data_IF_728031237998
#
_entry.id   IF_728031237998
#
_cell.length_a   1.000
_cell.length_b   1.000
_cell.length_c   1.000
_cell.angle_alpha   90.00
_cell.angle_beta   90.00
_cell.angle_gamma   90.00
#
_symmetry.space_group_name_H-M   'P 1'
#
loop_
_entity.id
_entity.type
_entity.pdbx_description
1 polymer ?
#
# COMPACT_ATOMS: atom_id res chain seq x y z
N UNK A 1 -88.85 -49.41 -14.39
CA UNK A 1 -88.41 -47.82 -15.05
C UNK A 1 -88.68 -46.61 -13.90
N UNK A 2 -88.08 -45.64 -14.05
CA UNK A 2 -87.37 -45.14 -14.94
C UNK A 2 -85.39 -44.59 -14.10
N UNK A 3 -84.47 -44.72 -14.42
CA UNK A 3 -83.46 -43.60 -14.64
C UNK A 3 -83.74 -42.35 -14.37
N UNK A 4 -82.13 -42.34 -13.52
CA UNK A 4 -81.11 -41.44 -13.98
C UNK A 4 -80.91 -39.73 -14.01
N UNK A 5 -80.43 -38.38 -14.12
CA UNK A 5 -79.01 -38.97 -14.11
C UNK A 5 -78.11 -37.32 -13.34
N UNK A 6 -77.06 -37.80 -14.02
CA UNK A 6 -76.56 -36.72 -14.10
C UNK A 6 -74.96 -35.90 -12.90
N UNK A 7 -74.02 -36.34 -13.25
CA UNK A 7 -73.12 -35.17 -13.69
C UNK A 7 -72.34 -33.71 -13.34
N UNK A 8 -71.47 -33.76 -12.75
CA UNK A 8 -69.98 -33.47 -13.33
C UNK A 8 -68.57 -33.63 -12.32
N UNK A 9 -67.62 -33.68 -12.21
CA UNK A 9 -66.58 -33.98 -13.91
C UNK A 9 -65.32 -34.25 -12.94
N UNK A 10 -64.44 -35.31 -13.74
CA UNK A 10 -63.15 -35.20 -14.21
C UNK A 10 -62.21 -34.67 -13.42
N UNK A 11 -60.99 -35.65 -12.70
CA UNK A 11 -59.99 -35.57 -13.05
C UNK A 11 -58.58 -35.08 -13.44
N UNK A 12 -57.63 -35.81 -12.70
CA UNK A 12 -55.88 -35.46 -13.08
C UNK A 12 -55.69 -34.19 -13.84
N UNK A 13 -54.47 -33.20 -13.83
CA UNK A 13 -53.20 -33.33 -14.16
C UNK A 13 -52.88 -31.76 -14.46
N UNK A 14 -51.45 -31.35 -14.10
CA UNK A 14 -50.82 -30.42 -14.79
C UNK A 14 -51.11 -29.14 -14.34
N UNK A 15 -49.90 -28.54 -13.37
CA UNK A 15 -48.84 -27.23 -13.71
C UNK A 15 -49.85 -26.06 -14.29
N UNK A 16 -49.88 -25.03 -12.91
CA UNK A 16 -49.57 -23.66 -13.50
C UNK A 16 -48.40 -23.10 -12.69
N UNK A 17 -47.22 -22.81 -13.32
CA UNK A 17 -46.11 -22.14 -13.21
C UNK A 17 -46.75 -20.39 -13.18
N UNK A 18 -46.94 -20.21 -12.30
CA UNK A 18 -47.15 -18.63 -11.74
C UNK A 18 -46.80 -18.23 -10.53
N UNK A 19 -46.10 -17.07 -10.05
CA UNK A 19 -46.29 -16.25 -9.15
C UNK A 19 -44.96 -16.44 -7.65
N UNK A 20 -43.77 -17.14 -8.76
CA UNK A 20 -42.17 -17.11 -7.83
C UNK A 20 -42.28 -15.30 -7.03
N UNK A 21 -41.92 -14.89 -6.06
CA UNK A 21 -41.52 -13.96 -5.76
C UNK A 21 -42.59 -12.91 -5.49
N UNK A 22 -43.19 -13.01 -4.14
CA UNK A 22 -43.95 -11.53 -3.81
C UNK A 22 -42.16 -10.93 -2.10
N UNK A 23 -41.38 -11.83 -2.65
CA UNK A 23 -40.67 -11.61 -1.26
C UNK A 23 -39.32 -10.54 -1.35
N UNK A 24 -39.17 -10.11 -3.02
CA UNK A 24 -37.91 -8.92 -3.04
C UNK A 24 -38.36 -7.50 -2.47
N UNK A 25 -39.27 -7.12 -2.72
CA UNK A 25 -40.02 -5.82 -2.37
C UNK A 25 -39.85 -5.51 -0.94
N UNK A 26 -40.58 -6.58 -0.08
CA UNK A 26 -40.07 -6.39 1.05
C UNK A 26 -38.83 -6.50 1.95
N UNK A 27 -37.52 -7.24 1.24
CA UNK A 27 -36.27 -6.96 1.33
C UNK A 27 -35.86 -6.17 1.28
N UNK A 28 -36.01 -5.33 0.14
CA UNK A 28 -35.66 -3.54 -0.34
C UNK A 28 -36.19 -2.51 0.51
N UNK A 29 -37.12 -2.98 0.89
CA UNK A 29 -38.03 -1.94 1.81
C UNK A 29 -37.39 -2.19 3.05
N UNK A 30 -36.99 -3.47 3.55
CA UNK A 30 -36.24 -3.37 4.58
C UNK A 30 -34.79 -3.09 5.01
N UNK A 31 -34.05 -3.03 3.38
CA UNK A 31 -32.48 -2.57 3.40
C UNK A 31 -32.78 -1.10 3.41
N UNK A 32 -34.17 -0.38 3.00
CA UNK A 32 -34.19 1.20 3.00
C UNK A 32 -34.09 1.74 3.73
N UNK A 33 -35.50 1.17 5.26
CA UNK A 33 -35.34 1.26 6.44
C UNK A 33 -34.35 1.22 6.83
N UNK A 34 -33.34 0.34 7.11
CA UNK A 34 -32.00 -0.44 7.80
C UNK A 34 -31.00 1.05 7.35
N UNK A 35 -31.63 1.50 6.57
CA UNK A 35 -30.76 2.98 6.59
C UNK A 35 -30.38 3.60 7.61
N UNK A 36 -30.09 3.16 9.13
CA UNK A 36 -29.42 3.68 10.20
C UNK A 36 -28.27 4.72 9.52
N UNK A 37 -28.12 6.05 9.57
CA UNK A 37 -27.03 6.42 8.82
C UNK A 37 -25.87 5.85 10.28
N UNK A 38 -25.18 5.01 9.72
CA UNK A 38 -24.39 5.00 10.24
C UNK A 38 -23.39 6.19 10.47
N UNK A 39 -23.48 6.98 10.94
CA UNK A 39 -22.37 8.02 11.16
C UNK A 39 -21.42 6.65 11.31
N UNK A 40 -20.29 6.79 10.25
CA UNK A 40 -19.20 6.75 10.19
C UNK A 40 -18.17 7.25 11.62
N UNK A 41 -18.46 5.76 12.54
CA UNK A 41 -17.54 6.54 13.95
C UNK A 41 -16.33 6.11 13.32
N UNK A 42 -16.09 7.26 13.31
CA UNK A 42 -14.32 7.41 13.39
C UNK A 42 -13.11 6.23 13.31
N UNK A 43 -13.20 5.73 12.37
CA UNK A 43 -11.60 5.14 11.66
C UNK A 43 -10.92 6.13 11.13
N UNK A 44 -10.76 7.60 11.85
CA UNK A 44 -10.00 8.36 11.80
C UNK A 44 -8.74 8.01 11.97
N UNK A 45 -7.70 7.63 11.55
CA UNK A 45 -5.92 7.48 11.99
C UNK A 45 -6.01 6.06 12.59
N UNK A 46 -6.29 4.90 11.82
CA UNK A 46 -5.43 4.20 11.50
C UNK A 46 -4.44 4.63 10.64
N UNK A 47 -3.00 5.30 11.17
CA UNK A 47 -2.63 5.79 10.39
C UNK A 47 -1.43 4.77 9.59
N UNK A 48 -2.04 5.02 7.99
CA UNK A 48 -1.73 3.95 7.23
C UNK A 48 -0.42 4.61 7.02
N UNK A 49 -0.03 5.24 6.94
CA UNK A 49 1.29 6.06 6.19
C UNK A 49 1.07 7.04 5.01
N UNK A 50 1.93 7.43 4.44
CA UNK A 50 1.79 8.34 3.58
C UNK A 50 1.90 7.93 2.42
N UNK A 51 2.56 6.29 2.38
CA UNK A 51 2.23 5.81 1.05
C UNK A 51 0.80 4.90 0.93
N UNK A 52 0.31 4.89 1.74
CA UNK A 52 -1.33 4.29 1.32
C UNK A 52 -2.57 5.54 0.88
N UNK A 53 -2.47 5.23 -0.84
CA UNK A 53 -2.81 6.01 -1.47
C UNK A 53 -4.42 5.34 -1.65
N UNK A 54 -4.82 6.13 -3.16
CA UNK A 54 -6.61 6.16 -3.01
C UNK A 54 -6.35 4.46 -3.64
N UNK A 55 -5.52 4.20 -4.49
CA UNK A 55 -5.59 2.54 -4.74
C UNK A 55 -5.66 1.75 -3.73
N UNK A 56 -4.47 1.36 -2.57
CA UNK A 56 -4.54 0.63 -1.24
C UNK A 56 -5.93 0.73 -0.54
N UNK A 57 -6.74 2.14 -0.82
CA UNK A 57 -8.01 2.03 -0.50
C UNK A 57 -8.75 1.57 -0.73
N UNK A 58 -9.18 1.45 -2.34
CA UNK A 58 -10.29 0.89 -2.96
C UNK A 58 -9.70 -0.82 -2.74
N UNK A 59 -8.68 -0.86 -2.98
CA UNK A 59 -8.61 -2.50 -2.55
C UNK A 59 -8.53 -3.06 -1.16
N UNK A 60 -8.00 -2.64 -0.36
CA UNK A 60 -8.64 -2.77 0.81
C UNK A 60 -9.97 -3.11 0.71
N UNK A 61 -11.10 -1.78 0.78
CA UNK A 61 -13.12 -2.03 0.50
C UNK A 61 -13.14 -3.35 -0.05
N UNK A 62 -12.17 -3.89 -1.47
CA UNK A 62 -12.65 -4.56 -1.86
C UNK A 62 -12.66 -6.00 -1.18
N UNK A 63 -11.37 -6.50 -0.35
CA UNK A 63 -11.18 -7.17 0.36
C UNK A 63 -12.14 -7.08 1.43
N UNK A 64 -12.18 -6.42 2.35
CA UNK A 64 -13.22 -6.54 3.34
C UNK A 64 -14.73 -7.08 2.33
N UNK A 65 -15.10 -6.40 1.50
CA UNK A 65 -16.46 -6.84 0.84
C UNK A 65 -16.77 -8.20 0.61
N UNK A 66 -15.42 -8.78 -0.06
CA UNK A 66 -15.34 -10.00 -0.35
C UNK A 66 -15.43 -11.06 1.14
N UNK A 67 -14.63 -10.79 2.33
CA UNK A 67 -14.27 -11.28 3.38
C UNK A 67 -15.87 -11.07 4.09
N UNK A 68 -16.59 -10.14 3.98
CA UNK A 68 -17.89 -10.13 4.69
C UNK A 68 -18.74 -11.16 3.81
N UNK A 69 -18.99 -11.19 2.24
CA UNK A 69 -19.67 -12.14 1.84
C UNK A 69 -19.43 -13.59 2.06
N UNK A 70 -18.15 -14.03 1.95
CA UNK A 70 -17.74 -15.42 2.44
C UNK A 70 -18.00 -15.96 3.71
N UNK A 71 -17.84 -14.79 4.69
CA UNK A 71 -18.41 -14.76 5.84
C UNK A 71 -19.58 -15.19 5.98
N UNK A 72 -20.84 -14.54 5.11
CA UNK A 72 -22.21 -14.71 5.11
C UNK A 72 -22.52 -16.06 4.62
N UNK A 73 -21.82 -16.53 3.81
CA UNK A 73 -22.00 -17.55 2.75
C UNK A 73 -20.49 -18.51 2.44
N UNK A 74 -20.40 -19.47 3.07
CA UNK A 74 -18.78 -20.32 2.92
C UNK A 74 -19.20 -20.81 1.73
N UNK A 75 -19.18 -20.46 0.37
CA UNK A 75 -19.51 -20.91 -0.73
C UNK A 75 -17.97 -21.08 -1.56
N UNK A 76 -17.60 -21.80 -2.65
CA UNK A 76 -16.43 -22.05 -3.23
C UNK A 76 -16.53 -20.79 -4.05
N UNK A 77 -17.37 -20.23 -4.92
CA UNK A 77 -17.63 -18.89 -5.70
C UNK A 77 -16.96 -17.61 -4.93
N UNK A 78 -17.50 -17.62 -3.47
CA UNK A 78 -17.09 -16.56 -2.02
C UNK A 78 -15.62 -16.96 -1.59
N UNK A 79 -15.17 -18.07 -1.81
CA UNK A 79 -13.57 -18.52 -1.47
C UNK A 79 -12.85 -17.73 -2.53
N UNK A 80 -12.89 -18.39 -3.78
CA UNK A 80 -11.93 -17.65 -4.64
C UNK A 80 -12.20 -16.00 -5.35
N UNK A 81 -13.10 -15.57 -4.89
CA UNK A 81 -13.55 -14.32 -4.79
C UNK A 81 -12.75 -13.51 -3.76
N UNK A 82 -12.56 -13.86 -2.71
CA UNK A 82 -12.05 -13.74 -1.05
C UNK A 82 -9.95 -13.66 -1.50
N UNK A 83 -10.00 -14.88 -2.28
CA UNK A 83 -8.88 -15.13 -2.53
C UNK A 83 -8.15 -14.27 -3.39
N UNK A 84 -8.77 -13.81 -4.70
CA UNK A 84 -8.24 -12.73 -5.36
C UNK A 84 -8.05 -11.47 -5.19
N UNK A 85 -9.17 -10.87 -3.98
CA UNK A 85 -9.09 -10.12 -3.79
C UNK A 85 -8.48 -9.67 -2.41
N UNK A 86 -7.88 -10.93 -1.81
CA UNK A 86 -6.64 -10.63 -0.58
C UNK A 86 -5.11 -10.32 -1.60
N UNK A 87 -5.22 -11.04 -2.26
CA UNK A 87 -4.05 -11.23 -3.48
C UNK A 87 -3.58 -9.49 -4.05
N UNK A 88 -4.71 -9.13 -4.26
CA UNK A 88 -4.77 -7.85 -4.85
C UNK A 88 -4.50 -6.62 -4.34
N UNK A 89 -5.25 -6.53 -2.93
CA UNK A 89 -4.93 -5.92 -1.96
C UNK A 89 -3.70 -6.10 -1.26
N UNK A 90 -2.61 -7.28 -1.20
CA UNK A 90 -2.16 -7.07 -0.82
C UNK A 90 -0.55 -6.40 -1.66
N UNK A 91 -0.94 -6.76 -2.93
CA UNK A 91 0.06 -6.20 -4.04
C UNK A 91 0.00 -4.99 -3.96
N UNK A 92 -1.11 -4.54 -3.92
CA UNK A 92 -1.40 -2.77 -4.48
C UNK A 92 -0.41 -1.90 -3.20
N UNK A 93 -0.85 -2.98 -1.88
CA UNK A 93 -0.05 -2.23 -0.56
C UNK A 93 1.33 -2.57 -0.83
N UNK A 94 2.26 -3.96 -1.29
CA UNK A 94 3.11 -3.81 -1.88
C UNK A 94 4.01 -2.54 -2.38
N UNK A 95 3.33 -2.39 -3.79
CA UNK A 95 3.55 -1.75 -4.64
C UNK A 95 3.63 -0.57 -4.88
N UNK A 96 2.77 0.59 -3.65
CA UNK A 96 2.37 1.73 -3.44
C UNK A 96 3.60 2.11 -2.10
N UNK A 97 3.81 0.71 -0.94
CA UNK A 97 5.41 1.54 -0.48
C UNK A 97 6.39 1.14 -0.97
N UNK A 98 6.56 0.34 -2.13
CA UNK A 98 7.85 0.38 -2.86
C UNK A 98 8.23 1.56 -3.68
N UNK A 99 6.89 2.04 -4.08
CA UNK A 99 7.61 3.32 -5.03
C UNK A 99 7.37 4.26 -4.09
N UNK A 100 7.01 4.69 -2.53
CA UNK A 100 7.15 5.60 -1.65
C UNK A 100 8.77 5.48 -1.63
N UNK A 101 9.22 4.38 -0.89
CA UNK A 101 10.47 4.18 -0.81
C UNK A 101 11.48 4.60 -2.13
N UNK A 102 11.07 4.18 -3.06
CA UNK A 102 11.84 4.35 -4.52
C UNK A 102 12.10 5.87 -4.26
N UNK A 103 10.82 6.65 -4.70
CA UNK A 103 10.78 8.41 -4.53
C UNK A 103 11.68 8.88 -3.21
N UNK A 104 11.00 8.53 -1.81
CA UNK A 104 12.12 9.10 -1.03
C UNK A 104 13.88 8.93 -1.26
N UNK A 105 14.25 7.93 -1.51
CA UNK A 105 15.69 7.12 -1.87
C UNK A 105 16.09 8.39 -3.12
N UNK A 106 15.26 8.86 -4.16
CA UNK A 106 15.48 9.33 -5.66
C UNK A 106 15.55 10.78 -4.86
N UNK A 107 14.77 11.09 -4.00
CA UNK A 107 14.38 12.89 -3.43
C UNK A 107 15.57 13.05 -2.60
N UNK A 108 16.55 11.78 -2.00
CA UNK A 108 17.26 12.25 -1.28
C UNK A 108 19.16 12.17 -1.85
N UNK A 109 19.02 11.34 -2.50
CA UNK A 109 20.01 11.37 -3.37
C UNK A 109 20.19 12.85 -4.82
N UNK A 110 19.08 13.24 -5.18
CA UNK A 110 18.83 14.43 -5.47
C UNK A 110 19.19 15.75 -4.70
N UNK A 111 18.43 15.40 -4.15
CA UNK A 111 18.78 16.79 -2.75
C UNK A 111 20.12 17.08 -1.86
N UNK A 112 20.56 15.46 -2.37
CA UNK A 112 22.20 16.08 -1.17
C UNK A 112 23.04 16.49 -1.90
N UNK A 113 23.39 17.14 -2.81
CA UNK A 113 24.26 17.59 -3.95
C UNK A 113 23.68 19.18 -3.69
N UNK A 114 22.30 19.47 -4.19
CA UNK A 114 21.73 20.84 -4.44
C UNK A 114 20.71 21.49 -3.29
N UNK A 115 20.43 20.69 -2.04
CA UNK A 115 19.68 21.49 -0.96
C UNK A 115 19.86 20.64 0.33
N UNK A 116 20.65 21.24 1.12
CA UNK A 116 20.60 20.51 2.46
C UNK A 116 19.52 20.53 3.28
N UNK A 117 19.17 21.63 3.04
CA UNK A 117 17.85 21.85 4.20
C UNK A 117 16.87 20.90 3.42
N UNK A 118 16.53 20.47 1.79
CA UNK A 118 15.35 19.56 1.82
C UNK A 118 15.99 18.28 1.96
N UNK A 119 17.21 18.05 2.13
CA UNK A 119 17.89 16.58 2.41
C UNK A 119 17.68 16.26 3.65
N UNK A 120 18.02 16.96 5.14
CA UNK A 120 17.57 16.81 6.13
C UNK A 120 16.29 17.04 6.42
N UNK A 121 15.26 17.94 5.73
CA UNK A 121 13.75 17.40 6.07
C UNK A 121 13.33 16.54 5.46
N UNK A 122 13.29 15.64 4.70
CA UNK A 122 13.36 14.52 4.21
C UNK A 122 13.97 12.84 5.26
N UNK A 123 14.79 13.44 5.91
CA UNK A 123 15.48 11.92 6.80
C UNK A 123 14.84 12.45 7.91
N UNK A 124 14.38 14.00 8.44
CA UNK A 124 13.91 13.61 10.05
C UNK A 124 12.36 12.83 9.28
N UNK A 125 11.61 13.38 8.73
CA UNK A 125 10.06 12.49 8.03
C UNK A 125 10.35 11.00 8.32
N UNK A 126 11.54 10.94 7.72
CA UNK A 126 11.95 9.49 7.79
C UNK A 126 12.11 8.62 8.93
N UNK A 127 12.71 9.37 9.68
CA UNK A 127 13.19 9.09 11.07
C UNK A 127 12.18 8.79 12.18
N UNK A 128 11.48 10.08 12.16
CA UNK A 128 10.55 10.06 13.22
C UNK A 128 9.32 8.62 14.07
N UNK A 129 9.55 7.79 13.16
CA UNK A 129 8.91 6.79 13.54
C UNK A 129 9.77 5.16 13.58
N UNK A 130 10.62 5.25 13.48
CA UNK A 130 11.55 3.82 13.65
C UNK A 130 12.65 4.56 14.96
N UNK A 131 11.59 3.44 16.19
CA UNK A 131 12.77 3.05 17.58
C UNK A 131 13.98 2.34 16.90
N UNK A 132 13.63 1.89 15.52
CA UNK A 132 14.86 0.91 15.19
C UNK A 132 16.28 2.06 15.30
N UNK A 133 16.88 2.17 16.36
CA UNK A 133 18.25 1.73 16.58
C UNK A 133 19.10 1.16 15.37
N UNK A 134 19.39 2.12 14.30
CA UNK A 134 19.88 1.05 13.28
C UNK A 134 21.66 0.35 13.78
N UNK A 135 21.24 -0.40 13.37
CA UNK A 135 22.32 -1.39 13.84
C UNK A 135 23.39 -2.03 12.83
N UNK A 136 23.98 -0.44 12.23
CA UNK A 136 25.19 -0.67 11.75
C UNK A 136 26.14 -0.96 12.70
N UNK A 137 27.12 -2.58 12.47
CA UNK A 137 28.80 -2.59 13.16
C UNK A 137 29.03 -1.47 12.65
N UNK A 138 30.34 -0.89 13.19
CA UNK A 138 31.47 -0.55 13.19
C UNK A 138 32.51 -1.02 11.91
N UNK A 139 32.48 -2.10 12.10
CA UNK A 139 32.93 -3.03 10.91
C UNK A 139 32.46 -2.47 9.49
N UNK A 140 31.09 -2.58 9.50
CA UNK A 140 30.28 -1.85 8.37
C UNK A 140 30.70 -0.95 8.02
N UNK A 141 30.54 0.01 8.80
CA UNK A 141 31.04 1.28 8.15
C UNK A 141 32.17 1.60 7.89
N UNK A 142 33.37 1.08 8.75
CA UNK A 142 34.92 0.89 8.73
C UNK A 142 35.13 0.87 6.77
N UNK A 143 34.34 -1.04 7.03
CA UNK A 143 34.30 -1.48 5.27
C UNK A 143 34.35 -0.41 4.02
N UNK A 144 32.89 0.28 4.43
CA UNK A 144 31.86 1.24 3.56
C UNK A 144 33.43 2.37 3.38
N UNK A 145 33.55 3.14 4.13
CA UNK A 145 34.22 4.20 3.77
C UNK A 145 35.91 3.69 3.02
N UNK A 146 36.12 2.87 4.09
CA UNK A 146 37.48 2.81 3.13
C UNK A 146 37.79 2.09 1.57
N UNK A 147 36.17 1.47 1.40
CA UNK A 147 36.52 1.60 -0.26
C UNK A 147 35.93 2.68 -1.00
N UNK A 148 35.28 3.50 -0.47
CA UNK A 148 34.88 4.80 -0.82
C UNK A 148 35.79 6.08 -1.39
N UNK A 149 37.35 5.66 -0.28
CA UNK A 149 38.51 6.39 -0.27
C UNK A 149 39.53 5.62 -0.91
N UNK A 150 38.91 4.41 -1.50
CA UNK A 150 40.05 3.19 -3.24
C UNK A 150 39.58 3.96 -4.11
N UNK A 151 38.76 4.90 -4.24
CA UNK A 151 38.65 5.43 -6.08
C UNK A 151 39.24 6.62 -6.22
N UNK A 152 40.00 6.51 -7.23
CA UNK A 152 41.54 7.81 -7.81
C UNK A 152 42.49 7.68 -6.70
N UNK A 153 42.92 6.99 -6.99
CA UNK A 153 45.01 7.27 -7.56
C UNK A 153 44.47 6.98 -8.44
N UNK A 154 44.00 8.32 -9.47
CA UNK A 154 44.85 8.81 -10.52
C UNK A 154 45.72 9.27 -10.32
N UNK A 155 46.60 9.03 -10.49
CA UNK A 155 48.89 9.61 -10.67
C UNK A 155 48.04 10.97 -11.61
N UNK A 156 47.85 11.53 -11.28
CA UNK A 156 47.65 13.17 -12.10
C UNK A 156 49.33 13.05 -11.95
N UNK A 157 50.29 12.83 -12.49
CA UNK A 157 51.79 13.17 -13.15
C UNK A 157 51.30 14.99 -13.21
N UNK A 158 51.68 15.62 -12.16
CA UNK A 158 52.01 17.08 -12.11
C UNK A 158 53.02 17.02 -12.09
N UNK A 159 53.51 17.36 -13.89
CA UNK A 159 55.21 17.45 -14.08
C UNK A 159 54.92 19.07 -13.16
N UNK A 160 55.05 19.14 -12.06
CA UNK A 160 55.07 20.32 -11.76
C UNK A 160 56.90 20.47 -10.90
N UNK A 161 57.64 20.97 -12.40
CA UNK A 161 59.45 21.70 -11.76
C UNK A 161 58.85 22.47 -11.10
N UNK A 162 59.21 22.80 -9.52
CA UNK A 162 59.26 22.97 -8.97
C UNK A 162 61.14 23.87 -8.11
N UNK A 163 61.02 24.52 -9.26
CA UNK A 163 62.34 25.14 -9.53
C UNK A 163 62.10 26.57 -8.99
N UNK A 164 62.63 27.09 -7.63
CA UNK A 164 62.47 28.93 -7.35
C UNK A 164 61.57 29.29 -6.46
N UNK A 165 61.26 28.60 -4.92
CA UNK A 165 60.74 29.02 -4.03
C UNK A 165 62.47 29.33 -3.23
N UNK A 166 62.74 30.50 -3.31
CA UNK A 166 63.77 30.90 -2.05
C UNK A 166 63.32 31.16 -0.76
N UNK A 167 63.17 30.57 0.15
CA UNK A 167 62.86 30.88 1.25
C UNK A 167 63.78 30.88 2.15
N UNK A 168 65.00 31.83 2.45
CA UNK A 168 65.57 32.77 3.13
C UNK A 168 65.87 34.02 3.23
N UNK A 169 65.21 34.94 3.85
CA UNK A 169 65.74 35.81 3.98
C UNK A 169 64.99 36.63 5.44
N UNK A 170 65.28 37.13 6.33
CA UNK A 170 65.06 37.60 7.80
C UNK A 170 64.73 36.28 8.70
N UNK A 171 65.96 35.86 9.30
CA UNK A 171 66.09 35.95 10.78
C UNK A 171 67.67 36.38 11.47
N UNK A 172 67.42 38.27 11.52
CA UNK A 172 68.62 38.23 12.46
C UNK A 172 68.05 40.22 12.56
N UNK A 173 67.88 40.39 13.74
CA UNK A 173 68.33 41.51 15.11
C UNK A 173 67.64 42.80 14.71
N UNK A 174 66.49 42.42 16.03
CA UNK A 174 66.45 43.64 17.19
C UNK A 174 66.02 43.29 18.78
#
# INVERSE_FOLDING_TARGET
MPRNPNLKGTNRHQRDIGAFFPYIEDFVKSLKSSVIAVKSTDLKDIYLGPWFDKTCEEKRRLFHKARKSYNRFKNEANRTCLSVASRNYKSAMDTSFKQYQDKITSDLRTSSKSDTKKFWNILNRCTEKSDQSIKASIAELYNYFKEMNEVEEEVIETDVNLDGVNLEDNNEIL
#
